data_IF_470066872346
#
_entry.id   IF_470066872346
#
_cell.length_a   1.000
_cell.length_b   1.000
_cell.length_c   1.000
_cell.angle_alpha   90.00
_cell.angle_beta   90.00
_cell.angle_gamma   90.00
#
_symmetry.space_group_name_H-M   'P 1'
#
loop_
_entity.id
_entity.type
_entity.pdbx_description
1 polymer ?
#
# COMPACT_ATOMS: atom_id res chain seq x y z
N UNK A 1 12.62 5.96 11.73
CA UNK A 1 11.32 5.79 10.98
C UNK A 1 11.01 4.77 11.68
N UNK A 2 9.31 5.50 12.74
CA UNK A 2 8.71 3.95 13.44
C UNK A 2 7.52 3.95 13.00
N UNK A 3 8.01 2.66 12.38
CA UNK A 3 6.66 1.76 11.92
C UNK A 3 5.44 1.32 12.74
N UNK A 4 4.48 1.69 12.92
CA UNK A 4 3.10 1.17 14.05
C UNK A 4 2.23 0.12 12.97
N UNK A 5 2.10 -0.92 13.38
CA UNK A 5 1.37 -1.52 12.32
C UNK A 5 -0.01 -0.81 12.46
N UNK A 6 -0.69 -0.75 11.25
CA UNK A 6 -2.07 -0.02 11.04
C UNK A 6 -3.03 -1.55 11.49
N UNK A 7 -3.05 -2.27 10.57
CA UNK A 7 -3.74 -3.48 10.30
C UNK A 7 -2.79 -4.54 10.13
N UNK A 8 -3.77 -5.45 9.63
CA UNK A 8 -3.17 -7.14 9.24
C UNK A 8 -4.08 -7.67 8.36
N UNK A 9 -4.15 -7.94 6.87
CA UNK A 9 -4.87 -8.47 6.09
C UNK A 9 -4.63 -10.32 5.07
N UNK A 10 -4.86 -10.84 5.39
CA UNK A 10 -4.04 -12.30 4.80
C UNK A 10 -5.13 -12.49 3.34
N UNK A 11 -4.13 -12.78 2.50
CA UNK A 11 -4.69 -13.02 0.90
C UNK A 11 -4.11 -14.00 0.65
N UNK A 12 -4.79 -14.83 -0.78
CA UNK A 12 -4.27 -15.82 -1.01
C UNK A 12 -4.38 -15.38 -2.78
N UNK A 13 -3.93 -16.02 -3.55
CA UNK A 13 -3.24 -15.76 -4.72
C UNK A 13 -2.75 -14.44 -5.73
N UNK A 14 -2.55 -13.29 -4.57
CA UNK A 14 -1.59 -11.95 -5.23
C UNK A 14 -2.67 -11.48 -6.42
N UNK A 15 -3.95 -11.22 -6.39
CA UNK A 15 -4.87 -10.88 -7.18
C UNK A 15 -5.12 -9.13 -6.65
N UNK A 16 -4.72 -8.15 -7.67
CA UNK A 16 -5.07 -6.77 -7.65
C UNK A 16 -6.40 -6.38 -7.53
N UNK A 17 -7.59 -7.26 -7.64
CA UNK A 17 -9.02 -6.49 -7.14
C UNK A 17 -8.74 -6.90 -4.97
N UNK A 18 -8.06 -7.66 -4.83
CA UNK A 18 -7.98 -8.27 -3.82
C UNK A 18 -7.51 -7.28 -2.56
N UNK A 19 -5.93 -6.24 -3.15
CA UNK A 19 -5.51 -5.40 -2.67
C UNK A 19 -6.64 -4.39 -2.92
N UNK A 20 -6.99 -3.75 -3.70
CA UNK A 20 -8.19 -2.83 -4.23
C UNK A 20 -9.38 -3.07 -3.17
N UNK A 21 -9.61 -4.35 -2.81
CA UNK A 21 -10.68 -4.16 -2.10
C UNK A 21 -10.49 -3.80 -0.19
N UNK A 22 -9.23 -4.11 0.49
CA UNK A 22 -8.41 -3.68 1.14
C UNK A 22 -8.01 -2.88 1.53
N UNK A 23 -7.29 -2.23 0.56
CA UNK A 23 -6.85 -0.22 0.45
C UNK A 23 -8.13 0.43 0.52
N UNK A 24 -9.24 0.20 -0.81
CA UNK A 24 -10.66 0.51 -0.23
C UNK A 24 -11.47 0.91 1.36
N UNK A 25 -11.06 -0.51 1.95
CA UNK A 25 -11.98 -0.88 3.34
C UNK A 25 -10.96 -0.01 4.44
N UNK A 26 -9.90 -0.09 4.39
CA UNK A 26 -8.79 0.44 4.97
C UNK A 26 -9.37 2.00 5.18
N UNK A 27 -9.56 2.67 4.01
CA UNK A 27 -10.07 4.28 3.70
C UNK A 27 -11.23 4.31 4.61
N UNK A 28 -12.22 3.00 4.48
CA UNK A 28 -13.25 3.55 4.76
C UNK A 28 -13.40 3.35 6.27
N UNK A 29 -13.12 2.77 7.10
CA UNK A 29 -12.42 2.72 8.19
C UNK A 29 -11.67 3.82 9.17
N UNK A 30 -10.74 4.38 8.59
CA UNK A 30 -10.28 5.60 8.56
C UNK A 30 -11.22 6.79 8.83
N UNK A 31 -11.21 7.61 10.38
CA UNK A 31 -12.44 8.58 10.51
C UNK A 31 -11.92 9.86 9.65
N UNK A 32 -10.62 9.74 9.01
CA UNK A 32 -10.92 10.79 8.10
C UNK A 32 -9.70 10.14 6.54
N UNK A 33 -9.66 10.62 5.69
CA UNK A 33 -8.85 10.35 4.50
C UNK A 33 -7.62 10.29 5.06
N UNK A 34 -6.00 9.72 4.80
CA UNK A 34 -5.09 9.68 5.38
C UNK A 34 -4.07 10.79 3.85
N UNK A 35 -3.52 11.82 4.25
CA UNK A 35 -2.35 12.38 3.64
C UNK A 35 -1.59 11.49 3.57
N UNK A 36 -1.16 10.80 2.31
CA UNK A 36 -0.01 9.65 1.81
C UNK A 36 0.82 10.38 1.30
N UNK A 37 2.12 10.14 1.45
CA UNK A 37 2.83 10.69 0.53
C UNK A 37 3.74 9.87 -0.51
N UNK A 38 4.50 8.89 0.41
CA UNK A 38 4.63 7.32 -0.78
C UNK A 38 4.45 5.93 0.58
N UNK A 39 4.52 4.98 -0.64
CA UNK A 39 4.04 4.05 0.02
C UNK A 39 5.31 3.17 -0.34
N UNK A 40 6.19 2.36 0.58
CA UNK A 40 7.59 1.58 0.42
C UNK A 40 6.79 -0.21 -0.02
N UNK A 41 6.74 -1.07 -0.69
CA UNK A 41 6.58 -2.03 -0.51
C UNK A 41 7.07 -2.90 -1.35
N UNK A 42 7.40 -4.33 -1.12
CA UNK A 42 8.09 -5.42 -2.11
C UNK A 42 7.67 -5.13 -3.50
N UNK A 43 8.61 -5.75 -4.24
CA UNK A 43 8.39 -5.91 -5.92
C UNK A 43 7.36 -6.69 -5.90
N UNK A 44 6.20 -6.65 -5.93
CA UNK A 44 5.03 -7.07 -6.36
C UNK A 44 3.82 -6.35 -7.39
N UNK A 45 3.57 -6.96 -8.79
CA UNK A 45 3.18 -5.87 -9.45
C UNK A 45 1.52 -5.39 -9.19
N UNK A 46 0.77 -6.30 -8.78
CA UNK A 46 -0.70 -6.37 -8.00
C UNK A 46 -0.69 -5.19 -7.34
N UNK A 47 0.00 -5.35 -6.33
CA UNK A 47 -0.29 -4.21 -5.55
C UNK A 47 0.41 -2.78 -6.06
N UNK A 48 1.39 -2.76 -6.71
CA UNK A 48 1.66 -1.61 -7.39
C UNK A 48 0.31 -0.90 -8.41
N UNK A 49 0.45 -2.02 -8.99
CA UNK A 49 -1.05 -1.21 -9.35
C UNK A 49 -1.94 -1.23 -9.05
N UNK A 50 -2.54 -1.39 -7.97
CA UNK A 50 -3.61 -1.68 -6.98
C UNK A 50 -3.16 -0.04 -5.89
N UNK A 51 -2.04 0.32 -5.70
CA UNK A 51 -2.04 1.48 -5.29
C UNK A 51 -1.92 2.14 -6.17
N UNK A 52 -1.34 2.43 -7.24
CA UNK A 52 -1.47 3.19 -8.80
C UNK A 52 -3.19 3.70 -8.76
N UNK A 53 -3.96 2.76 -8.34
CA UNK A 53 -5.52 3.05 -8.75
C UNK A 53 -6.23 3.54 -7.62
N UNK A 54 -6.00 2.88 -6.49
CA UNK A 54 -6.74 4.02 -5.05
C UNK A 54 -5.34 5.30 -4.56
N UNK A 55 -4.27 5.24 -5.02
CA UNK A 55 -3.36 6.70 -4.47
C UNK A 55 -2.86 6.95 -6.04
N UNK A 56 -3.56 7.76 -7.04
CA UNK A 56 -2.72 8.27 -7.74
C UNK A 56 -1.68 8.82 -8.04
N UNK A 57 -1.63 9.99 -6.93
CA UNK A 57 -0.97 10.89 -6.36
C UNK A 57 0.29 10.67 -5.61
N UNK A 58 0.46 9.05 -5.24
CA UNK A 58 1.54 8.84 -4.33
C UNK A 58 2.77 8.24 -4.41
N UNK A 59 4.17 8.58 -4.45
CA UNK A 59 4.86 7.72 -4.79
C UNK A 59 5.49 6.30 -4.35
N UNK A 60 5.54 5.69 -5.46
CA UNK A 60 5.55 4.12 -4.79
C UNK A 60 7.37 4.10 -4.97
N UNK A 61 7.71 3.52 -3.34
CA UNK A 61 9.02 3.33 -3.69
C UNK A 61 9.30 1.63 -3.35
N UNK A 62 10.46 0.77 -3.89
CA UNK A 62 10.98 -0.71 -3.44
C UNK A 62 11.00 -0.46 -2.05
N UNK A 63 11.30 -1.60 -1.57
CA UNK A 63 11.56 -1.50 -0.27
C UNK A 63 12.99 -2.61 -0.82
N UNK A 64 13.85 -1.79 -1.17
CA UNK A 64 15.47 -2.30 -1.55
C UNK A 64 15.93 -1.86 0.27
N UNK A 65 17.12 -2.83 0.27
CA UNK A 65 17.28 -3.18 1.93
C UNK A 65 18.90 -2.14 1.74
N UNK A 66 18.25 -0.85 2.28
CA UNK A 66 19.51 0.04 2.72
C UNK A 66 19.76 1.23 1.95
N UNK A 67 20.05 2.51 2.79
CA UNK A 67 20.58 3.80 2.59
C UNK A 67 21.43 4.13 1.77
N UNK A 68 21.40 4.32 0.58
CA UNK A 68 22.28 4.68 -1.14
C UNK A 68 21.98 3.53 -1.82
N UNK A 69 20.79 3.61 -2.88
CA UNK A 69 21.16 3.40 -4.21
C UNK A 69 20.67 4.57 -4.83
#
# INVERSE_FOLDING_TARGET
MKQVTLKYGLMSGCRKQDYIAILQRVLDILPEAPVVDCFCMDFEICLSQALRQVFPRTVLKGCAIGPNL
#
